data_IF_260933752978
#
_entry.id   IF_260933752978
#
_cell.length_a   1.000
_cell.length_b   1.000
_cell.length_c   1.000
_cell.angle_alpha   90.00
_cell.angle_beta   90.00
_cell.angle_gamma   90.00
#
_symmetry.space_group_name_H-M   'P 1'
#
loop_
_entity.id
_entity.type
_entity.pdbx_description
1 polymer ?
#
# COMPACT_ATOMS: atom_id res chain seq x y z
N UNK A 1 -29.36 -45.07 16.71
CA UNK A 1 -28.72 -43.48 17.07
C UNK A 1 -29.79 -42.58 15.68
N UNK A 2 -30.54 -41.77 16.58
CA UNK A 2 -31.34 -40.91 16.03
C UNK A 2 -30.40 -39.36 15.19
N UNK A 3 -30.11 -39.34 14.19
CA UNK A 3 -29.13 -38.22 13.86
C UNK A 3 -30.28 -36.73 13.91
N UNK A 4 -29.83 -35.66 14.75
CA UNK A 4 -30.80 -34.55 14.92
C UNK A 4 -30.00 -33.50 14.26
N UNK A 5 -30.43 -32.54 13.43
CA UNK A 5 -30.32 -31.66 12.92
C UNK A 5 -30.82 -30.00 13.64
N UNK A 6 -30.01 -29.37 14.26
CA UNK A 6 -30.75 -27.70 14.46
C UNK A 6 -30.75 -26.83 13.68
N UNK A 7 -32.43 -26.51 13.78
CA UNK A 7 -32.92 -25.80 12.59
C UNK A 7 -33.06 -24.06 13.10
N UNK A 8 -33.02 -23.83 15.19
CA UNK A 8 -32.35 -22.58 15.11
C UNK A 8 -33.23 -22.76 16.75
N UNK A 9 -33.23 -21.68 17.53
CA UNK A 9 -33.43 -21.20 18.78
C UNK A 9 -34.85 -20.37 19.02
N UNK A 10 -35.80 -20.97 19.51
CA UNK A 10 -37.13 -20.53 20.12
C UNK A 10 -36.81 -19.95 21.17
N UNK A 11 -37.35 -18.71 21.35
CA UNK A 11 -37.76 -17.36 22.68
C UNK A 11 -36.48 -17.62 23.63
N UNK A 12 -35.05 -17.48 22.71
CA UNK A 12 -33.93 -17.39 23.09
C UNK A 12 -33.58 -18.35 24.42
N UNK A 13 -34.23 -19.90 24.66
CA UNK A 13 -34.58 -20.62 25.63
C UNK A 13 -34.28 -22.18 25.57
N UNK A 14 -34.28 -22.28 24.09
CA UNK A 14 -34.89 -23.05 23.65
C UNK A 14 -34.36 -23.79 22.19
N UNK A 15 -33.66 -24.95 21.74
CA UNK A 15 -33.24 -25.19 20.04
C UNK A 15 -34.07 -26.14 19.72
N UNK A 16 -34.34 -25.47 18.74
CA UNK A 16 -35.58 -26.76 17.57
C UNK A 16 -34.31 -27.65 16.87
N UNK A 17 -34.84 -28.84 17.41
CA UNK A 17 -33.88 -29.63 16.29
C UNK A 17 -35.31 -30.43 15.58
N UNK A 18 -34.90 -31.20 14.43
CA UNK A 18 -35.37 -31.67 13.54
C UNK A 18 -34.99 -33.35 12.70
N UNK A 19 -35.73 -34.21 13.07
CA UNK A 19 -34.97 -35.66 12.79
C UNK A 19 -34.75 -35.78 10.91
N UNK A 20 -34.21 -36.67 10.75
CA UNK A 20 -34.22 -37.23 9.02
C UNK A 20 -35.69 -37.67 8.51
N UNK A 21 -36.72 -37.72 9.48
CA UNK A 21 -38.43 -37.55 8.83
C UNK A 21 -39.51 -36.59 9.24
N UNK A 22 -38.32 -35.27 9.33
CA UNK A 22 -39.03 -34.17 9.85
C UNK A 22 -39.76 -33.83 10.93
N UNK A 23 -39.75 -34.64 11.94
CA UNK A 23 -40.51 -34.65 13.18
C UNK A 23 -39.50 -33.30 14.28
N UNK A 24 -39.88 -32.82 14.48
CA UNK A 24 -39.63 -31.06 15.31
C UNK A 24 -39.19 -31.69 16.86
N UNK A 25 -38.21 -31.26 17.51
CA UNK A 25 -38.03 -31.95 19.49
C UNK A 25 -37.56 -30.33 19.29
N UNK A 26 -38.03 -30.23 21.13
CA UNK A 26 -37.21 -28.66 21.66
C UNK A 26 -36.12 -29.12 22.36
N UNK A 27 -35.17 -28.36 22.78
CA UNK A 27 -34.27 -29.01 24.05
C UNK A 27 -34.19 -27.65 24.63
N UNK A 28 -34.04 -27.46 26.06
CA UNK A 28 -33.65 -26.32 26.78
C UNK A 28 -32.55 -26.02 26.85
N UNK A 29 -32.17 -25.09 27.12
CA UNK A 29 -30.67 -24.17 27.01
C UNK A 29 -30.80 -23.87 28.53
N UNK A 30 -30.29 -25.22 29.36
CA UNK A 30 -29.99 -25.17 30.22
C UNK A 30 -28.77 -25.37 30.88
N UNK A 31 -28.19 -25.10 32.12
CA UNK A 31 -26.66 -25.02 32.91
C UNK A 31 -25.76 -26.45 32.26
N UNK A 32 -26.63 -27.43 32.09
CA UNK A 32 -26.34 -28.85 31.13
C UNK A 32 -25.68 -28.41 29.85
N UNK A 33 -26.52 -28.45 28.95
CA UNK A 33 -26.42 -27.89 28.14
C UNK A 33 -24.81 -26.84 27.96
N UNK A 34 -24.64 -25.66 28.46
CA UNK A 34 -24.13 -25.00 28.46
C UNK A 34 -22.72 -25.58 28.68
N UNK A 35 -22.82 -26.56 30.09
CA UNK A 35 -21.76 -26.67 30.47
C UNK A 35 -21.11 -27.76 29.77
N UNK A 36 -21.91 -28.58 29.29
CA UNK A 36 -21.10 -29.98 27.85
C UNK A 36 -20.51 -29.05 26.88
N UNK A 37 -20.94 -28.00 26.00
CA UNK A 37 -20.81 -26.89 24.98
C UNK A 37 -19.35 -26.09 25.54
N UNK A 38 -19.15 -26.21 26.85
CA UNK A 38 -17.71 -25.14 27.16
C UNK A 38 -16.87 -26.59 27.83
N UNK A 39 -17.51 -27.94 27.72
CA UNK A 39 -16.41 -29.20 27.91
C UNK A 39 -15.88 -29.42 26.39
N UNK A 40 -16.67 -29.59 25.37
CA UNK A 40 -16.45 -29.60 24.52
C UNK A 40 -15.45 -28.86 23.49
N UNK A 41 -15.73 -27.52 23.73
CA UNK A 41 -14.74 -26.63 23.70
C UNK A 41 -12.88 -26.95 24.05
N UNK A 42 -13.37 -27.36 25.34
CA UNK A 42 -12.02 -27.74 26.33
C UNK A 42 -11.33 -29.09 25.99
N UNK A 43 -11.96 -29.54 25.57
CA UNK A 43 -11.55 -31.16 25.15
C UNK A 43 -11.01 -31.27 23.44
N UNK A 44 -10.34 -30.10 22.94
CA UNK A 44 -9.45 -30.42 22.02
C UNK A 44 -8.45 -30.63 22.70
N UNK A 45 -7.85 -32.18 22.83
CA UNK A 45 -6.26 -32.48 23.06
C UNK A 45 -5.17 -31.94 22.57
N UNK A 46 -4.28 -30.87 23.32
CA UNK A 46 -3.44 -31.00 23.25
C UNK A 46 -2.26 -31.98 22.94
N UNK A 47 -2.51 -32.72 22.01
CA UNK A 47 -2.17 -34.14 21.66
C UNK A 47 -0.66 -34.01 20.53
N UNK A 48 0.30 -33.34 20.83
CA UNK A 48 1.43 -33.48 19.14
C UNK A 48 1.11 -32.69 18.01
N UNK A 49 0.70 -31.70 18.03
CA UNK A 49 0.99 -30.87 16.96
C UNK A 49 2.27 -29.92 17.04
N UNK A 50 3.27 -30.27 15.87
CA UNK A 50 4.19 -29.41 16.33
C UNK A 50 4.32 -28.08 16.38
N UNK A 51 4.45 -27.58 17.35
CA UNK A 51 4.16 -26.02 18.16
C UNK A 51 5.00 -25.40 16.81
N UNK A 52 3.72 -24.19 16.38
CA UNK A 52 3.70 -23.63 14.82
C UNK A 52 4.78 -22.76 15.07
N UNK A 53 5.85 -22.57 14.21
CA UNK A 53 7.28 -22.21 14.15
C UNK A 53 7.05 -20.99 14.01
N UNK A 54 8.05 -19.84 14.54
CA UNK A 54 8.35 -18.71 14.30
C UNK A 54 7.84 -18.59 13.05
N UNK A 55 8.65 -19.11 11.78
CA UNK A 55 8.63 -19.20 10.34
C UNK A 55 7.17 -19.45 10.01
N UNK A 56 6.14 -20.03 10.12
CA UNK A 56 5.03 -20.43 9.91
C UNK A 56 4.08 -19.54 10.52
N UNK A 57 4.55 -18.66 11.26
CA UNK A 57 3.96 -17.59 11.63
C UNK A 57 3.77 -16.48 11.11
N UNK A 58 4.98 -15.92 10.58
CA UNK A 58 5.70 -14.72 9.82
C UNK A 58 5.25 -15.43 8.16
N UNK A 59 5.35 -16.52 7.55
CA UNK A 59 4.68 -17.10 6.52
C UNK A 59 3.28 -16.55 6.34
N UNK A 60 2.46 -17.04 7.39
CA UNK A 60 0.83 -16.52 7.46
C UNK A 60 0.77 -14.99 7.52
N UNK A 61 1.40 -14.31 8.27
CA UNK A 61 0.96 -12.90 8.20
C UNK A 61 1.85 -12.12 6.92
N UNK A 62 2.56 -12.46 6.35
CA UNK A 62 3.19 -12.29 5.15
C UNK A 62 2.34 -12.98 3.75
N UNK A 63 1.13 -13.87 4.43
CA UNK A 63 0.18 -14.34 3.53
C UNK A 63 -1.56 -13.25 3.25
N UNK A 64 -0.73 -12.34 4.43
CA UNK A 64 -2.02 -11.56 4.51
C UNK A 64 -2.88 -11.93 5.44
N UNK A 65 -2.40 -12.85 6.45
CA UNK A 65 -3.82 -13.62 7.77
C UNK A 65 -3.34 -11.99 8.48
N UNK A 66 -4.87 -12.04 9.46
CA UNK A 66 -4.15 -10.56 10.68
C UNK A 66 -4.18 -11.54 11.78
N UNK A 67 -3.74 -10.78 12.66
CA UNK A 67 -3.09 -11.38 14.04
C UNK A 67 -4.14 -12.68 14.79
N UNK A 68 -5.66 -11.90 14.54
CA UNK A 68 -6.84 -12.88 14.93
C UNK A 68 -6.44 -14.09 14.39
N UNK A 69 -7.22 -14.33 13.37
CA UNK A 69 -7.01 -14.93 12.04
C UNK A 69 -5.39 -16.59 12.42
N UNK A 70 -4.55 -15.92 12.08
CA UNK A 70 -3.02 -16.49 12.72
C UNK A 70 -3.19 -17.03 13.99
N UNK A 71 -3.50 -16.33 15.30
CA UNK A 71 -3.96 -16.89 16.46
C UNK A 71 -4.68 -18.38 16.68
N UNK A 72 -6.40 -18.46 15.86
CA UNK A 72 -7.41 -19.18 15.48
C UNK A 72 -6.89 -20.25 14.94
N UNK A 73 -6.44 -19.78 13.58
CA UNK A 73 -5.58 -21.30 13.04
C UNK A 73 -4.62 -21.79 14.01
N UNK A 74 -3.40 -21.20 14.48
CA UNK A 74 -2.05 -21.93 15.42
C UNK A 74 -2.55 -22.42 16.88
N UNK A 75 -3.76 -21.69 16.73
CA UNK A 75 -4.21 -22.00 18.55
C UNK A 75 -3.07 -21.61 19.59
N UNK A 76 -2.22 -20.32 19.07
CA UNK A 76 -1.54 -19.72 19.86
C UNK A 76 -2.49 -18.17 20.59
N UNK A 77 -2.11 -17.90 21.67
CA UNK A 77 -2.73 -16.29 21.65
C UNK A 77 -2.54 -15.29 20.94
N UNK A 78 -3.40 -14.08 20.71
CA UNK A 78 -2.61 -13.03 19.85
C UNK A 78 -1.80 -12.19 19.95
N UNK A 79 -1.84 -12.15 21.63
CA UNK A 79 -0.39 -10.97 22.24
C UNK A 79 1.45 -11.88 21.98
N UNK A 80 1.08 -13.22 21.13
CA UNK A 80 2.13 -14.09 20.98
C UNK A 80 2.20 -13.84 19.57
N UNK A 81 1.55 -13.80 19.06
CA UNK A 81 1.33 -13.53 17.28
C UNK A 81 1.65 -11.94 17.33
N UNK A 82 1.29 -10.81 17.75
CA UNK A 82 1.09 -9.70 17.41
C UNK A 82 3.01 -9.39 17.68
N UNK A 83 3.67 -10.13 18.19
CA UNK A 83 5.58 -9.37 18.38
C UNK A 83 5.84 -9.99 17.00
N UNK A 84 5.00 -10.97 16.23
CA UNK A 84 5.84 -10.63 14.31
C UNK A 84 4.97 -9.85 13.59
N UNK A 85 3.63 -9.26 14.16
CA UNK A 85 3.10 -8.35 13.09
C UNK A 85 4.14 -6.70 12.49
N UNK A 86 4.69 -6.12 13.62
CA UNK A 86 5.30 -5.30 12.88
C UNK A 86 6.33 -5.54 11.91
N UNK A 87 7.74 -6.14 12.39
CA UNK A 87 8.41 -6.81 11.84
C UNK A 87 7.97 -7.49 9.87
N UNK A 88 6.87 -8.30 10.02
CA UNK A 88 6.53 -8.58 8.76
C UNK A 88 5.62 -7.53 7.67
N UNK A 89 5.02 -6.13 8.86
CA UNK A 89 4.29 -5.13 8.19
C UNK A 89 5.38 -4.43 7.62
N UNK A 90 6.29 -4.29 8.38
CA UNK A 90 7.57 -3.26 7.77
C UNK A 90 8.66 -4.05 5.80
N UNK A 91 8.25 -5.48 6.90
CA UNK A 91 8.66 -6.35 5.53
C UNK A 91 7.62 -5.84 4.03
N UNK A 92 6.72 -6.24 4.15
CA UNK A 92 5.70 -6.05 3.25
C UNK A 92 5.76 -4.29 2.82
N UNK A 93 6.07 -3.93 3.63
CA UNK A 93 5.66 -2.19 3.34
C UNK A 93 7.07 -1.61 2.21
N UNK A 94 8.23 -2.33 2.85
CA UNK A 94 9.12 -1.80 1.82
C UNK A 94 9.34 -2.87 0.98
N UNK A 95 8.63 -4.17 0.47
CA UNK A 95 8.16 -4.87 -0.80
C UNK A 95 7.18 -3.64 -1.68
N UNK A 96 6.31 -3.30 -1.25
CA UNK A 96 5.90 -2.80 -2.04
C UNK A 96 6.49 -1.06 -2.40
N UNK A 97 6.94 -0.40 -1.54
CA UNK A 97 8.46 0.52 -2.16
C UNK A 97 9.19 0.18 -3.00
N UNK A 98 9.73 -1.18 -3.07
CA UNK A 98 10.77 -1.49 -4.01
C UNK A 98 9.95 -1.77 -5.22
N UNK A 99 8.73 -2.63 -5.12
CA UNK A 99 7.95 -3.03 -6.46
C UNK A 99 7.29 -1.38 -7.21
N UNK A 100 7.01 -0.60 -6.59
CA UNK A 100 6.68 0.64 -7.21
C UNK A 100 7.70 1.54 -7.57
N UNK A 101 8.83 1.04 -7.49
CA UNK A 101 10.24 2.12 -8.20
C UNK A 101 10.91 1.13 -9.55
N UNK A 102 10.05 -0.05 -9.49
CA UNK A 102 10.25 -1.08 -10.79
C UNK A 102 10.36 -0.08 -12.34
N UNK A 103 11.33 0.16 -13.35
CA UNK A 103 10.76 0.33 -14.24
C UNK A 103 9.82 -0.53 -15.29
N UNK A 104 8.84 -0.13 -15.65
CA UNK A 104 7.89 -1.03 -16.37
C UNK A 104 8.20 -0.32 -18.22
N UNK A 105 9.06 -0.95 -18.77
CA UNK A 105 9.39 -1.27 -20.39
C UNK A 105 11.21 -1.48 -20.58
N UNK A 106 11.09 -1.06 -21.99
CA UNK A 106 12.99 -1.33 -22.27
C UNK A 106 13.79 -0.51 -22.22
N UNK A 107 13.46 1.01 -22.14
CA UNK A 107 14.01 1.92 -22.19
C UNK A 107 14.34 2.48 -20.79
N UNK A 108 15.85 3.08 -20.80
CA UNK A 108 16.96 3.95 -19.78
C UNK A 108 15.69 4.93 -18.77
N UNK A 109 14.29 5.35 -20.01
CA UNK A 109 13.60 6.34 -19.27
C UNK A 109 12.29 5.84 -18.97
N UNK A 110 12.04 4.56 -18.97
CA UNK A 110 11.14 3.59 -18.84
C UNK A 110 10.10 4.25 -17.61
N UNK A 111 8.57 4.93 -17.44
CA UNK A 111 8.08 4.90 -16.45
C UNK A 111 8.04 4.03 -15.09
N UNK A 112 8.36 4.05 -13.85
CA UNK A 112 8.85 3.19 -12.74
C UNK A 112 6.90 2.88 -12.48
N UNK A 113 6.60 1.97 -12.03
CA UNK A 113 5.25 1.24 -11.89
C UNK A 113 4.14 1.97 -11.31
N UNK A 114 4.73 2.80 -10.00
CA UNK A 114 3.98 3.39 -9.27
C UNK A 114 3.39 5.17 -10.19
N UNK A 115 3.89 5.91 -10.90
CA UNK A 115 4.04 6.50 -11.47
C UNK A 115 3.28 6.18 -12.77
N UNK A 116 3.04 5.26 -13.78
CA UNK A 116 2.05 5.03 -14.55
C UNK A 116 0.89 4.31 -14.23
N UNK A 117 1.01 3.96 -13.06
CA UNK A 117 0.16 3.57 -12.09
C UNK A 117 -1.08 4.76 -11.90
N UNK A 118 -0.50 5.73 -11.28
CA UNK A 118 -1.24 6.51 -10.69
C UNK A 118 -1.53 7.94 -11.95
N UNK A 119 -1.33 7.89 -13.09
CA UNK A 119 -1.27 8.39 -14.61
C UNK A 119 -1.95 8.01 -14.98
N UNK A 120 -2.33 6.71 -14.79
CA UNK A 120 -3.52 5.49 -15.96
C UNK A 120 -4.64 5.85 -15.23
N UNK A 121 -4.56 5.82 -13.69
CA UNK A 121 -5.74 5.60 -12.89
C UNK A 121 -6.50 7.09 -12.87
N UNK A 122 -5.66 7.99 -12.97
CA UNK A 122 -6.16 9.25 -13.21
C UNK A 122 -7.60 9.70 -14.19
N UNK A 123 -6.63 9.21 -15.38
CA UNK A 123 -7.72 8.69 -16.46
C UNK A 123 -9.08 8.14 -16.34
N UNK A 124 -9.35 7.56 -15.18
CA UNK A 124 -10.53 7.07 -14.46
C UNK A 124 -11.16 7.84 -13.67
N UNK A 125 -10.22 8.78 -13.57
CA UNK A 125 -10.91 9.70 -12.16
C UNK A 125 -10.48 9.12 -11.04
N UNK A 126 -9.86 8.21 -10.64
CA UNK A 126 -9.84 7.79 -9.25
C UNK A 126 -8.53 8.40 -8.60
N UNK A 127 -9.26 8.78 -7.27
CA UNK A 127 -7.91 9.35 -6.20
C UNK A 127 -6.62 8.99 -5.77
N UNK A 128 -5.74 9.69 -5.83
CA UNK A 128 -4.67 9.16 -5.71
C UNK A 128 -4.56 8.38 -4.25
N UNK A 129 -5.06 9.49 -3.52
CA UNK A 129 -5.47 9.51 -1.47
C UNK A 129 -6.39 7.92 -1.48
N UNK A 130 -6.72 7.43 -2.91
CA UNK A 130 -7.78 6.19 -2.32
C UNK A 130 -7.19 5.08 -2.78
N UNK A 131 -6.08 5.01 -3.17
CA UNK A 131 -4.82 3.55 -3.75
C UNK A 131 -4.56 2.69 -2.41
N UNK A 132 -4.95 2.04 -2.15
CA UNK A 132 -4.27 1.08 -1.54
C UNK A 132 -3.44 0.10 -2.14
N UNK A 133 -1.88 -0.01 -1.74
CA UNK A 133 -1.15 -0.95 -2.19
C UNK A 133 -0.69 -1.77 -0.56
N UNK A 134 -0.62 -2.70 -1.22
CA UNK A 134 0.53 -4.14 -0.35
C UNK A 134 0.90 -5.07 -1.19
N UNK A 135 1.53 -6.02 -0.13
CA UNK A 135 2.83 -6.88 -0.48
C UNK A 135 2.17 -8.29 -0.42
N UNK A 136 1.61 -9.17 -0.67
CA UNK A 136 1.52 -10.59 0.30
C UNK A 136 2.40 -11.63 -0.66
N UNK A 137 2.70 -12.94 0.50
CA UNK A 137 3.70 -13.83 -0.12
C UNK A 137 3.34 -15.02 0.26
N UNK A 138 2.51 -15.77 -0.69
CA UNK A 138 1.94 -17.43 -0.33
C UNK A 138 3.74 -17.97 -0.01
N UNK A 139 3.00 -18.67 1.41
CA UNK A 139 4.84 -19.68 1.61
C UNK A 139 6.06 -19.10 1.16
N UNK A 140 6.92 -20.02 0.24
CA UNK A 140 7.71 -19.16 -0.37
C UNK A 140 8.30 -18.94 -1.55
N UNK A 141 6.76 -18.56 -1.88
CA UNK A 141 6.96 -18.01 -3.64
C UNK A 141 6.73 -16.94 -3.70
N UNK A 142 6.98 -16.21 -5.10
CA UNK A 142 7.51 -14.72 -5.23
C UNK A 142 6.43 -13.89 -4.55
N UNK A 143 6.69 -12.66 -4.49
CA UNK A 143 5.54 -11.62 -3.96
C UNK A 143 4.83 -11.02 -4.98
N UNK A 144 3.58 -11.50 -4.50
CA UNK A 144 2.59 -10.49 -5.38
C UNK A 144 2.15 -8.86 -4.71
N UNK A 145 2.70 -8.30 -5.45
CA UNK A 145 2.16 -6.54 -5.08
C UNK A 145 0.76 -7.03 -5.58
N UNK A 146 -0.57 -5.85 -4.78
CA UNK A 146 -1.52 -5.69 -5.17
C UNK A 146 -1.88 -4.34 -5.00
N UNK A 147 -2.77 -3.61 -6.08
CA UNK A 147 -3.20 -2.07 -5.84
C UNK A 147 -5.00 -2.48 -6.26
N UNK A 148 -5.14 -1.86 -4.81
CA UNK A 148 -7.03 -1.73 -4.43
C UNK A 148 -7.62 -0.49 -4.79
N UNK A 149 -8.05 -0.24 -5.94
CA UNK A 149 -8.54 1.11 -6.01
C UNK A 149 -10.11 0.99 -6.51
N UNK A 150 -10.87 2.37 -5.99
CA UNK A 150 -12.10 2.24 -6.18
C UNK A 150 -12.77 3.13 -7.89
N UNK A 151 -13.51 2.41 -8.86
CA UNK A 151 -13.24 2.74 -9.76
C UNK A 151 -15.23 2.90 -9.65
N UNK A 152 -15.88 3.90 -9.97
CA UNK A 152 -17.51 4.22 -10.42
C UNK A 152 -18.34 3.26 -9.49
N UNK A 153 -17.93 3.65 -7.94
CA UNK A 153 -18.36 2.69 -7.00
C UNK A 153 -18.20 1.23 -6.56
N UNK A 154 -17.28 1.15 -7.87
CA UNK A 154 -16.70 -1.06 -7.48
C UNK A 154 -15.22 -0.93 -6.83
N UNK A 155 -15.14 -1.55 -5.91
CA UNK A 155 -13.41 -1.61 -5.59
C UNK A 155 -12.93 -2.82 -6.38
N UNK A 156 -11.65 -2.26 -7.48
CA UNK A 156 -11.05 -3.03 -8.05
C UNK A 156 -9.77 -3.77 -7.39
N UNK A 157 -9.27 -4.81 -8.19
CA UNK A 157 -8.01 -4.84 -7.64
C UNK A 157 -6.88 -5.38 -8.86
N UNK A 158 -5.60 -4.82 -9.00
CA UNK A 158 -4.55 -5.31 -9.50
C UNK A 158 -3.76 -6.05 -9.19
N UNK A 159 -3.64 -7.16 -9.91
CA UNK A 159 -2.38 -8.30 -9.09
C UNK A 159 -1.16 -8.09 -9.71
N UNK A 160 0.57 -8.49 -9.71
CA UNK A 160 1.71 -8.37 -9.84
C UNK A 160 2.52 -9.35 -9.55
N UNK A 161 2.79 -10.18 -9.96
CA UNK A 161 4.34 -10.73 -9.37
C UNK A 161 5.21 -9.95 -9.28
N UNK A 162 6.39 -10.08 -8.28
CA UNK A 162 6.87 -9.25 -8.12
C UNK A 162 8.31 -10.24 -7.50
N UNK A 163 9.67 -9.90 -8.21
CA UNK A 163 11.00 -10.40 -8.42
C UNK A 163 11.83 -9.08 -7.43
N UNK A 164 12.29 -8.89 -6.56
CA UNK A 164 12.59 -7.23 -6.11
C UNK A 164 14.11 -7.54 -6.14
N UNK A 165 14.77 -9.31 -6.30
CA UNK A 165 16.13 -8.75 -6.40
C UNK A 165 16.29 -8.66 -8.16
N UNK A 166 15.78 -9.57 -8.58
CA UNK A 166 15.82 -8.93 -10.20
C UNK A 166 15.18 -7.66 -10.95
N UNK A 167 14.95 -7.15 -10.12
CA UNK A 167 13.77 -5.42 -9.84
C UNK A 167 13.24 -5.86 -11.19
N UNK A 168 12.12 -7.55 -11.56
CA UNK A 168 11.35 -7.67 -12.39
C UNK A 168 9.60 -8.07 -11.90
N UNK A 169 8.60 -7.58 -12.53
CA UNK A 169 7.43 -8.03 -12.44
C UNK A 169 6.36 -7.98 -13.51
N UNK A 170 5.13 -8.82 -13.24
CA UNK A 170 4.38 -9.92 -14.21
C UNK A 170 3.29 -9.56 -13.88
N UNK A 171 2.49 -9.03 -14.43
CA UNK A 171 1.08 -8.65 -14.54
C UNK A 171 0.17 -10.31 -14.47
N UNK A 172 -0.46 -10.14 -13.32
CA UNK A 172 -1.25 -11.37 -13.55
C UNK A 172 -2.26 -11.40 -14.13
N UNK A 173 -3.54 -10.05 -13.85
CA UNK A 173 -4.81 -10.33 -14.28
C UNK A 173 -5.02 -8.68 -15.12
N UNK A 174 -6.28 -8.52 -15.77
CA UNK A 174 -6.16 -7.75 -17.00
C UNK A 174 -6.28 -6.01 -16.83
N UNK A 175 -6.38 -5.82 -15.10
CA UNK A 175 -6.43 -4.53 -14.58
C UNK A 175 -4.31 -4.22 -14.15
N UNK A 176 -3.68 -4.77 -13.78
CA UNK A 176 -2.18 -5.10 -13.59
C UNK A 176 -1.73 -4.62 -15.21
N UNK A 177 -2.70 -5.42 -15.86
CA UNK A 177 -1.96 -5.16 -17.48
C UNK A 177 -2.03 -4.08 -18.25
N UNK A 178 -3.23 -3.25 -17.65
CA UNK A 178 -3.21 -2.46 -18.47
C UNK A 178 -2.89 -0.72 -17.58
N UNK A 179 -2.62 -1.53 -16.51
CA UNK A 179 -1.71 -0.40 -15.05
C UNK A 179 -0.21 -0.04 -16.09
N UNK A 180 0.35 -1.51 -15.97
CA UNK A 180 1.67 -1.67 -16.57
C UNK A 180 2.03 -1.96 -17.96
N UNK A 181 0.86 -2.02 -18.84
CA UNK A 181 1.26 -1.65 -20.36
C UNK A 181 1.38 0.52 -20.92
N UNK A 182 2.66 0.03 -21.05
CA UNK A 182 3.37 1.62 -22.15
C UNK A 182 3.34 1.54 -23.34
N UNK A 183 3.23 2.95 -24.22
CA UNK A 183 2.59 3.03 -25.46
C UNK A 183 3.71 2.32 -26.40
N UNK A 184 4.85 2.06 -26.16
CA UNK A 184 5.76 1.55 -26.82
C UNK A 184 5.61 0.31 -27.30
N UNK A 185 4.75 -0.47 -26.65
CA UNK A 185 4.24 -1.79 -27.10
C UNK A 185 3.22 -1.67 -27.53
N UNK A 186 2.27 -0.93 -27.75
CA UNK A 186 0.97 -0.35 -28.55
C UNK A 186 1.66 0.08 -30.11
N UNK A 187 0.64 -0.30 -30.89
CA UNK A 187 1.18 -0.38 -32.18
C UNK A 187 0.66 1.61 -32.51
N UNK A 188 0.43 2.61 -32.19
CA UNK A 188 0.23 3.37 -31.77
C UNK A 188 1.22 4.26 -31.54
N UNK A 189 2.26 3.97 -30.52
CA UNK A 189 3.47 4.96 -29.70
C UNK A 189 4.70 4.62 -30.99
N UNK A 190 3.89 3.75 -32.18
CA UNK A 190 5.45 3.91 -32.85
C UNK A 190 5.48 5.21 -33.87
N UNK A 191 4.25 5.98 -33.86
CA UNK A 191 3.91 7.06 -34.95
C UNK A 191 3.89 8.32 -33.74
N UNK A 192 4.51 8.66 -32.46
CA UNK A 192 4.45 9.54 -32.44
C UNK A 192 5.46 10.04 -31.37
N UNK A 193 6.44 10.33 -31.54
CA UNK A 193 7.65 10.95 -31.44
C UNK A 193 8.35 11.90 -32.20
N UNK A 194 7.83 12.89 -32.99
CA UNK A 194 8.41 13.75 -33.61
C UNK A 194 7.84 14.86 -33.16
N UNK A 195 8.83 15.59 -32.04
CA UNK A 195 8.35 17.04 -31.74
C UNK A 195 7.44 17.77 -31.04
N UNK A 196 7.16 17.76 -29.90
CA UNK A 196 6.54 18.82 -29.05
C UNK A 196 7.24 18.99 -27.77
N UNK A 197 8.53 19.93 -27.84
CA UNK A 197 9.31 20.54 -26.77
C UNK A 197 8.24 21.64 -26.08
N UNK A 198 7.55 20.97 -25.30
CA UNK A 198 6.92 22.62 -24.58
C UNK A 198 7.34 22.75 -23.28
N UNK A 199 8.36 23.70 -23.38
CA UNK A 199 8.98 23.66 -22.06
C UNK A 199 7.38 24.84 -21.24
N UNK A 200 7.84 24.02 -19.74
CA UNK A 200 7.66 25.33 -18.83
C UNK A 200 7.58 26.01 -18.54
N UNK A 201 8.31 26.95 -17.45
CA UNK A 201 9.06 28.06 -17.28
C UNK A 201 9.54 28.30 -16.00
N UNK A 202 11.02 27.68 -16.03
CA UNK A 202 12.05 27.43 -14.33
C UNK A 202 11.74 29.12 -13.88
N UNK A 203 11.04 29.26 -12.66
CA UNK A 203 10.88 30.51 -11.51
C UNK A 203 11.83 30.59 -11.23
N UNK A 204 12.69 31.94 -11.85
CA UNK A 204 13.81 32.33 -11.33
C UNK A 204 13.14 33.78 -10.92
N UNK A 205 13.64 34.28 -9.35
CA UNK A 205 13.37 35.30 -9.01
C UNK A 205 14.66 36.22 -9.20
N UNK A 206 15.47 36.95 -9.83
CA UNK A 206 14.73 38.56 -9.57
C UNK A 206 16.22 39.16 -8.85
N UNK A 207 17.00 39.48 -10.03
CA UNK A 207 17.74 40.84 -9.39
C UNK A 207 17.49 41.84 -10.18
N UNK A 208 17.34 43.09 -9.32
CA UNK A 208 17.08 44.61 -9.98
C UNK A 208 17.93 45.36 -10.98
N UNK A 209 16.72 45.84 -11.95
CA UNK A 209 16.89 46.60 -13.00
C UNK A 209 16.94 48.17 -12.23
N UNK A 210 18.21 48.65 -12.52
CA UNK A 210 18.63 50.34 -12.46
C UNK A 210 17.33 51.11 -13.40
N UNK A 211 17.11 52.19 -12.59
CA UNK A 211 16.52 52.99 -14.09
C UNK A 211 17.55 53.95 -14.40
N UNK A 212 17.27 54.40 -16.16
CA UNK A 212 17.33 55.63 -16.80
C UNK A 212 16.69 55.75 -17.28
N UNK A 213 16.07 57.07 -17.16
CA UNK A 213 16.86 58.45 -16.72
C UNK A 213 15.88 59.70 -17.33
N UNK A 214 15.78 60.72 -17.39
CA UNK A 214 15.66 61.55 -18.70
C UNK A 214 17.28 62.66 -18.24
N UNK A 215 17.87 63.53 -19.15
CA UNK A 215 18.34 64.42 -19.54
C UNK A 215 18.08 65.91 -19.84
N UNK A 216 18.25 66.75 -19.22
CA UNK A 216 18.72 68.10 -19.68
C UNK A 216 19.81 69.11 -19.49
N UNK A 217 20.23 70.11 -19.68
CA UNK A 217 21.87 69.86 -19.25
C UNK A 217 22.35 71.02 -19.15
N UNK A 218 23.99 71.35 -18.84
CA UNK A 218 24.71 72.94 -18.81
C UNK A 218 24.56 74.03 -17.51
N UNK A 219 25.56 73.96 -17.19
CA UNK A 219 26.74 75.38 -16.56
C UNK A 219 27.60 74.93 -15.74
N UNK A 220 28.85 74.23 -15.81
CA UNK A 220 29.92 75.45 -15.45
C UNK A 220 30.39 76.08 -13.98
N UNK A 221 31.80 75.29 -13.80
CA UNK A 221 33.02 76.04 -13.49
C UNK A 221 32.99 76.19 -11.82
N UNK A 222 34.27 75.70 -11.87
CA UNK A 222 35.67 76.21 -10.76
C UNK A 222 35.41 75.41 -9.03
N UNK A 223 36.56 75.16 -8.78
CA UNK A 223 37.26 75.15 -7.41
C UNK A 223 37.42 74.13 -6.47
N UNK A 224 39.12 73.11 -6.81
CA UNK A 224 39.65 73.88 -5.90
C UNK A 224 39.66 72.89 -4.58
N UNK A 225 41.23 72.46 -4.24
CA UNK A 225 41.70 72.38 -3.68
C UNK A 225 41.19 71.92 -2.29
N UNK A 226 41.54 71.13 -0.98
CA UNK A 226 43.13 71.03 -0.33
C UNK A 226 42.92 69.69 0.42
N UNK A 227 44.42 68.91 0.33
CA UNK A 227 44.79 67.94 1.13
C UNK A 227 44.16 67.46 2.55
N UNK A 228 44.13 66.80 2.86
CA UNK A 228 44.78 65.63 4.12
C UNK A 228 44.89 66.63 5.39
N UNK A 229 45.67 65.84 6.64
CA UNK A 229 44.63 64.02 7.68
C UNK A 229 45.18 64.30 8.65
N UNK A 230 44.83 63.10 9.38
CA UNK A 230 45.78 62.45 10.68
C UNK A 230 44.75 62.34 11.66
N UNK A 231 44.89 61.48 12.75
CA UNK A 231 44.87 61.04 14.06
C UNK A 231 44.04 59.98 14.00
N UNK A 232 44.47 58.77 14.18
CA UNK A 232 44.79 57.73 15.48
C UNK A 232 44.06 57.28 16.35
N UNK A 233 43.38 56.51 17.57
CA UNK A 233 44.50 55.87 17.48
C UNK A 233 43.80 54.51 18.35
N UNK A 234 44.73 53.18 17.96
CA UNK A 234 44.36 51.93 18.56
C UNK A 234 44.15 51.55 20.23
N UNK A 235 43.63 50.87 20.13
CA UNK A 235 43.93 49.72 21.48
C UNK A 235 42.47 49.43 22.22
N UNK A 236 42.47 47.99 22.35
CA UNK A 236 42.16 46.90 23.46
C UNK A 236 40.80 47.31 23.85
#
# INVERSE_FOLDING_TARGET
MANLRLTGVKDGTHLVLVDAEGAEYTLPIDDNLRASLRRGRAERPAGATESVTPREIQQMLRAGATVDEVAELSGLSPEHVERFEGPVTSERVWVVQQAMAIPVGRHPDSPVLGDLALDRLATRRVAPDSLEWDAVRSGSGPWTLLLSFPVEGRQLRASWEVDVQSRSLHAIDDESRWLSETDADSPRGRRGLAGVVNAFPSRAEREPAGPVAPRVPAAEDTGTSENDPAGGTDAL
#
